data_IF_854282933592
#
_entry.id   IF_854282933592
#
_cell.length_a   1.000
_cell.length_b   1.000
_cell.length_c   1.000
_cell.angle_alpha   90.00
_cell.angle_beta   90.00
_cell.angle_gamma   90.00
#
_symmetry.space_group_name_H-M   'P 1'
#
loop_
_entity.id
_entity.type
_entity.pdbx_description
1 polymer ?
#
# COMPACT_ATOMS: atom_id res chain seq x y z
N UNK A 1 -6.85 -21.91 -28.20
CA UNK A 1 -7.72 -21.23 -26.96
C UNK A 1 -7.50 -19.81 -28.25
N UNK A 2 -6.95 -18.71 -27.96
CA UNK A 2 -6.52 -17.45 -28.69
C UNK A 2 -7.27 -17.44 -30.13
N UNK A 3 -7.14 -18.17 -30.26
CA UNK A 3 -7.76 -18.74 -31.79
C UNK A 3 -9.19 -18.68 -31.77
N UNK A 4 -9.62 -19.31 -30.91
CA UNK A 4 -11.17 -19.96 -30.34
C UNK A 4 -11.55 -18.53 -30.11
N UNK A 5 -11.42 -17.73 -29.27
CA UNK A 5 -11.76 -16.67 -28.75
C UNK A 5 -11.47 -15.38 -29.94
N UNK A 6 -11.57 -15.30 -31.33
CA UNK A 6 -11.45 -14.84 -32.52
C UNK A 6 -10.77 -13.79 -32.83
N UNK A 7 -9.12 -14.04 -31.98
CA UNK A 7 -8.24 -13.47 -31.50
C UNK A 7 -7.12 -13.82 -33.18
N UNK A 8 -6.73 -12.93 -34.13
CA UNK A 8 -6.08 -13.50 -35.26
C UNK A 8 -4.31 -13.83 -34.62
N UNK A 9 -4.04 -14.72 -35.28
CA UNK A 9 -2.69 -14.75 -35.15
C UNK A 9 -1.84 -14.75 -36.47
N UNK A 10 -0.83 -14.34 -36.36
CA UNK A 10 0.11 -14.26 -37.39
C UNK A 10 1.30 -14.67 -36.80
N UNK A 11 2.01 -15.63 -37.77
CA UNK A 11 3.68 -16.13 -37.60
C UNK A 11 4.37 -16.07 -39.02
N UNK A 12 5.60 -16.21 -38.64
CA UNK A 12 6.28 -16.35 -40.15
C UNK A 12 6.23 -17.53 -40.94
N UNK A 13 6.02 -17.32 -42.24
CA UNK A 13 6.43 -18.42 -42.82
C UNK A 13 7.38 -19.43 -43.84
N UNK A 14 8.26 -19.22 -42.38
CA UNK A 14 9.29 -20.65 -42.42
C UNK A 14 8.84 -21.68 -40.97
N UNK A 15 9.12 -22.90 -41.10
CA UNK A 15 8.82 -23.89 -40.42
C UNK A 15 10.33 -23.85 -39.41
N UNK A 16 9.51 -23.93 -38.34
CA UNK A 16 10.53 -23.99 -36.94
C UNK A 16 10.79 -25.73 -36.63
N UNK A 17 12.25 -25.72 -36.86
CA UNK A 17 13.11 -26.91 -36.11
C UNK A 17 12.09 -28.24 -35.38
N UNK A 18 12.10 -29.44 -35.78
CA UNK A 18 10.96 -30.43 -35.50
C UNK A 18 11.51 -31.26 -33.88
N UNK A 19 13.01 -31.01 -34.09
CA UNK A 19 14.03 -31.49 -33.16
C UNK A 19 14.02 -30.74 -32.11
N UNK A 20 13.03 -30.58 -30.86
CA UNK A 20 13.35 -29.89 -29.66
C UNK A 20 12.40 -28.88 -29.52
N UNK A 21 12.19 -28.41 -28.57
CA UNK A 21 11.16 -27.43 -27.57
C UNK A 21 11.18 -26.31 -28.89
N UNK A 22 10.69 -25.68 -30.03
CA UNK A 22 11.01 -24.44 -30.58
C UNK A 22 9.68 -24.07 -30.73
N UNK A 23 9.15 -23.07 -30.91
CA UNK A 23 8.05 -22.38 -30.83
C UNK A 23 8.27 -21.20 -31.83
N UNK A 24 7.32 -21.19 -32.98
CA UNK A 24 7.98 -19.45 -33.76
C UNK A 24 7.22 -18.99 -33.11
N UNK A 25 8.25 -17.23 -33.43
CA UNK A 25 7.33 -16.11 -32.75
C UNK A 25 5.89 -15.97 -33.66
N UNK A 26 5.16 -15.18 -32.38
CA UNK A 26 3.61 -15.75 -32.81
C UNK A 26 2.74 -14.16 -32.51
N UNK A 27 2.52 -13.53 -33.09
CA UNK A 27 1.59 -12.12 -32.67
C UNK A 27 0.12 -12.32 -33.02
N UNK A 28 -0.22 -11.96 -31.93
CA UNK A 28 -1.63 -12.54 -32.32
C UNK A 28 -2.32 -10.33 -31.97
N UNK A 29 -3.85 -10.10 -32.94
CA UNK A 29 -3.87 -9.08 -33.46
C UNK A 29 -5.48 -9.25 -32.78
N UNK A 30 -6.54 -8.10 -32.90
CA UNK A 30 -7.58 -7.99 -32.10
C UNK A 30 -8.28 -8.59 -30.91
N UNK A 31 -7.00 -8.38 -30.09
CA UNK A 31 -7.18 -9.12 -28.73
C UNK A 31 -8.23 -8.02 -28.15
N UNK A 32 -8.90 -8.56 -26.93
CA UNK A 32 -9.44 -7.43 -26.36
C UNK A 32 -9.03 -7.61 -24.91
N UNK A 33 -9.26 -6.88 -23.70
CA UNK A 33 -8.68 -6.82 -22.52
C UNK A 33 -9.32 -8.05 -21.82
N UNK A 34 -10.53 -8.45 -21.87
CA UNK A 34 -11.11 -9.95 -21.21
C UNK A 34 -10.41 -11.13 -21.71
N UNK A 35 -9.90 -11.31 -23.17
CA UNK A 35 -9.02 -12.59 -23.43
C UNK A 35 -8.45 -13.27 -22.92
N UNK A 36 -8.34 -14.60 -22.43
CA UNK A 36 -7.40 -15.06 -22.36
C UNK A 36 -5.73 -14.64 -22.62
N UNK A 37 -5.64 -14.68 -23.60
CA UNK A 37 -4.07 -14.47 -23.90
C UNK A 37 -3.78 -12.94 -23.94
N UNK A 38 -4.57 -12.52 -23.25
CA UNK A 38 -4.30 -10.78 -22.75
C UNK A 38 -3.82 -10.76 -21.08
N UNK A 39 -4.62 -11.94 -20.31
CA UNK A 39 -4.56 -11.89 -19.07
C UNK A 39 -3.29 -12.64 -18.14
N UNK A 40 -2.89 -13.49 -19.09
CA UNK A 40 -2.44 -14.96 -19.02
C UNK A 40 -0.50 -14.71 -19.62
N UNK A 41 0.21 -14.79 -18.35
CA UNK A 41 1.07 -14.57 -19.03
C UNK A 41 1.92 -16.35 -20.12
N UNK A 42 2.59 -15.95 -20.95
CA UNK A 42 2.74 -17.12 -22.00
C UNK A 42 4.35 -18.00 -21.90
N UNK A 43 5.25 -17.07 -21.07
CA UNK A 43 6.23 -17.34 -21.22
C UNK A 43 7.18 -17.77 -22.59
N UNK A 44 7.25 -17.51 -23.94
CA UNK A 44 7.19 -17.75 -25.08
C UNK A 44 7.49 -16.49 -25.92
N UNK A 45 7.80 -16.92 -26.83
CA UNK A 45 7.79 -15.45 -27.88
C UNK A 45 6.46 -15.45 -28.74
N UNK A 46 5.66 -14.72 -27.78
CA UNK A 46 4.37 -14.58 -28.02
C UNK A 46 4.34 -13.49 -27.97
N UNK A 47 3.17 -12.32 -28.83
CA UNK A 47 3.28 -10.92 -28.50
C UNK A 47 1.67 -10.78 -28.93
N UNK A 48 1.00 -9.66 -27.99
CA UNK A 48 -0.46 -9.46 -28.06
C UNK A 48 -0.69 -8.01 -28.25
N UNK A 49 -1.52 -7.49 -29.24
CA UNK A 49 -1.63 -6.58 -29.39
C UNK A 49 -2.45 -5.79 -29.11
N UNK A 50 -2.95 -4.24 -28.46
CA UNK A 50 -4.45 -3.77 -28.42
C UNK A 50 -4.20 -2.76 -28.91
N UNK A 51 -5.19 -1.73 -29.31
CA UNK A 51 -5.14 -0.47 -29.94
C UNK A 51 -6.16 0.33 -28.78
N UNK A 52 -5.50 1.68 -28.65
CA UNK A 52 -6.16 2.78 -27.65
C UNK A 52 -6.68 4.18 -28.29
N UNK A 53 -7.48 4.95 -27.72
CA UNK A 53 -7.89 5.98 -28.22
C UNK A 53 -7.10 7.32 -27.79
N UNK A 54 -7.18 7.05 -26.47
CA UNK A 54 -6.53 8.17 -25.55
C UNK A 54 -5.06 7.72 -25.05
N UNK A 55 -4.55 8.57 -23.86
CA UNK A 55 -2.96 7.88 -22.94
C UNK A 55 -4.28 7.21 -21.52
N UNK A 56 -5.20 7.75 -21.41
CA UNK A 56 -5.73 7.28 -20.33
C UNK A 56 -6.23 5.92 -20.59
N UNK A 57 -6.72 5.86 -21.90
CA UNK A 57 -7.14 4.48 -22.02
C UNK A 57 -5.88 3.00 -22.20
N UNK A 58 -4.71 3.76 -22.69
CA UNK A 58 -4.00 2.96 -22.94
C UNK A 58 -3.26 2.98 -21.45
N UNK A 59 -3.19 3.71 -20.11
CA UNK A 59 -3.13 3.05 -18.56
C UNK A 59 -4.08 2.18 -18.26
N UNK A 60 -5.22 2.08 -18.66
CA UNK A 60 -6.16 1.54 -18.01
C UNK A 60 -6.28 -0.17 -19.18
N UNK A 61 -5.70 0.10 -20.05
CA UNK A 61 -5.73 -1.03 -20.71
C UNK A 61 -3.97 -1.94 -19.84
N UNK A 62 -3.15 -0.89 -20.06
CA UNK A 62 -1.30 -1.47 -19.38
C UNK A 62 -1.78 -1.93 -18.11
N UNK A 63 -3.00 -1.56 -17.30
CA UNK A 63 -3.46 -1.44 -15.48
C UNK A 63 -3.97 -3.11 -15.12
N UNK A 64 -4.82 -3.50 -16.57
CA UNK A 64 -5.81 -4.53 -16.86
C UNK A 64 -5.03 -5.73 -16.76
N UNK A 65 -4.03 -6.18 -15.87
CA UNK A 65 -3.69 -7.30 -15.88
C UNK A 65 -2.91 -7.71 -14.34
N UNK A 66 -3.11 -9.12 -13.61
CA UNK A 66 -2.83 -9.24 -13.20
C UNK A 66 -1.39 -9.12 -12.16
N UNK A 67 -0.10 -8.77 -13.31
CA UNK A 67 1.04 -8.68 -13.30
C UNK A 67 1.53 -7.22 -13.71
N UNK A 68 2.59 -7.02 -12.51
CA UNK A 68 3.46 -5.65 -12.95
C UNK A 68 4.48 -5.30 -12.84
N UNK A 69 5.38 -6.31 -13.64
CA UNK A 69 7.10 -6.47 -13.52
C UNK A 69 7.40 -4.92 -13.97
N UNK A 70 7.38 -5.00 -15.33
CA UNK A 70 8.01 -4.20 -16.18
C UNK A 70 7.33 -3.23 -17.28
N UNK A 71 7.37 -1.94 -17.49
CA UNK A 71 6.74 -1.38 -18.70
C UNK A 71 7.80 -0.51 -19.80
N UNK A 72 7.59 -0.70 -20.65
CA UNK A 72 8.05 0.55 -21.94
C UNK A 72 7.10 1.44 -22.57
N UNK A 73 7.65 2.99 -22.14
CA UNK A 73 6.62 4.18 -22.91
C UNK A 73 7.60 4.41 -24.09
N UNK A 74 6.81 4.71 -25.24
CA UNK A 74 7.52 5.61 -26.53
C UNK A 74 6.77 6.16 -26.89
N UNK A 75 7.23 7.43 -26.47
CA UNK A 75 6.82 8.60 -27.52
C UNK A 75 7.81 9.69 -27.79
N UNK A 76 7.69 10.84 -28.50
CA UNK A 76 8.26 11.88 -28.93
C UNK A 76 7.53 13.13 -28.02
N UNK A 77 6.43 13.29 -27.02
CA UNK A 77 6.26 14.07 -26.23
C UNK A 77 6.27 13.37 -25.14
N UNK A 78 8.02 14.18 -24.46
CA UNK A 78 8.92 13.83 -23.14
C UNK A 78 7.67 13.91 -22.03
N UNK A 79 6.80 15.18 -22.15
CA UNK A 79 6.22 15.73 -20.89
C UNK A 79 4.43 14.39 -20.97
N UNK A 80 4.33 13.94 -22.27
CA UNK A 80 3.29 13.06 -21.90
C UNK A 80 4.11 11.49 -21.36
N UNK A 81 4.94 11.11 -21.85
CA UNK A 81 5.45 10.09 -21.13
C UNK A 81 5.55 10.36 -19.57
N UNK A 82 6.30 11.00 -19.19
CA UNK A 82 7.15 11.40 -17.64
C UNK A 82 5.33 11.49 -16.85
N UNK A 83 4.31 12.06 -17.88
CA UNK A 83 3.09 12.05 -16.65
C UNK A 83 2.32 10.84 -16.90
N UNK A 84 2.52 9.79 -17.53
CA UNK A 84 1.80 8.56 -18.03
C UNK A 84 3.10 7.33 -17.02
N UNK A 85 4.43 7.50 -16.85
CA UNK A 85 4.49 6.77 -16.10
C UNK A 85 4.26 6.59 -14.45
N UNK A 86 4.00 7.12 -13.75
CA UNK A 86 3.89 7.13 -12.70
C UNK A 86 2.10 6.13 -12.89
N UNK A 87 1.39 6.36 -13.67
CA UNK A 87 0.08 6.07 -13.75
C UNK A 87 -0.04 4.38 -14.03
N UNK A 88 0.96 4.13 -14.93
CA UNK A 88 1.06 2.49 -14.84
C UNK A 88 1.66 1.83 -13.80
N UNK A 89 0.64 0.81 -13.40
CA UNK A 89 1.34 0.25 -12.17
C UNK A 89 2.27 -1.25 -12.34
N UNK A 90 3.70 -0.54 -12.61
CA UNK A 90 4.21 -1.32 -12.86
C UNK A 90 5.94 -1.21 -12.11
N UNK A 91 6.80 -2.04 -11.88
CA UNK A 91 7.97 -1.95 -10.97
C UNK A 91 9.11 -1.17 -11.56
N UNK A 92 8.97 -1.06 -12.79
CA UNK A 92 10.13 -0.43 -13.18
C UNK A 92 9.43 -0.05 -14.94
N UNK A 93 9.86 1.19 -15.29
CA UNK A 93 9.04 1.53 -16.28
C UNK A 93 10.08 2.54 -17.10
N UNK A 94 10.55 2.05 -18.52
CA UNK A 94 11.70 2.53 -19.29
C UNK A 94 10.52 3.77 -20.52
N UNK A 95 11.48 4.40 -20.61
CA UNK A 95 10.62 5.90 -21.41
C UNK A 95 12.00 5.83 -22.73
N UNK A 96 11.12 5.89 -23.52
CA UNK A 96 11.74 5.37 -25.42
C UNK A 96 12.94 4.39 -25.12
N UNK A 97 12.64 3.27 -24.62
CA UNK A 97 14.02 2.56 -23.79
C UNK A 97 13.31 1.26 -22.95
N UNK A 98 14.02 0.33 -23.57
CA UNK A 98 13.46 -1.25 -22.85
C UNK A 98 14.78 -1.98 -22.51
N UNK A 99 14.40 -3.08 -21.15
CA UNK A 99 15.47 -3.58 -20.83
C UNK A 99 16.83 -3.16 -20.31
N UNK A 100 16.96 -2.07 -19.96
CA UNK A 100 17.94 -1.33 -19.20
C UNK A 100 17.76 -1.75 -17.73
N UNK A 101 19.15 -2.54 -17.82
CA UNK A 101 19.23 -2.87 -16.28
C UNK A 101 20.72 -2.95 -15.59
N UNK A 102 20.50 -2.24 -14.87
CA UNK A 102 21.62 -1.99 -13.55
C UNK A 102 21.91 -2.36 -12.30
N UNK A 103 22.85 -2.92 -11.89
CA UNK A 103 22.46 -3.57 -10.21
C UNK A 103 22.63 -2.30 -9.58
N UNK A 104 22.67 -1.30 -9.63
CA UNK A 104 23.11 0.29 -8.89
C UNK A 104 21.51 0.68 -8.83
N UNK A 105 20.00 -0.28 -9.62
CA UNK A 105 19.24 0.38 -9.67
C UNK A 105 18.13 -1.12 -9.18
N UNK A 106 17.41 0.15 -8.28
CA UNK A 106 16.54 -1.53 -7.95
C UNK A 106 15.59 -1.83 -9.02
N UNK A 107 15.38 -2.86 -8.91
CA UNK A 107 14.67 -3.56 -10.21
C UNK A 107 13.51 -5.03 -9.50
N UNK A 108 12.09 -4.98 -9.72
CA UNK A 108 10.89 -5.56 -9.22
C UNK A 108 9.88 -5.32 -9.90
N UNK A 109 8.92 -5.69 -8.78
CA UNK A 109 7.49 -5.15 -9.71
C UNK A 109 6.30 -5.17 -8.76
N UNK A 110 5.00 -5.46 -8.86
CA UNK A 110 3.82 -4.74 -8.41
C UNK A 110 2.92 -6.09 -8.58
N UNK A 111 1.59 -6.30 -7.83
CA UNK A 111 0.59 -6.99 -8.01
C UNK A 111 1.19 -8.35 -8.02
N UNK A 112 0.71 -9.61 -8.61
CA UNK A 112 1.49 -11.14 -8.74
C UNK A 112 2.95 -11.51 -9.52
N UNK A 113 3.12 -9.92 -9.77
CA UNK A 113 5.07 -9.86 -10.45
C UNK A 113 5.67 -10.44 -8.67
N UNK A 114 5.10 -9.89 -7.60
CA UNK A 114 5.98 -9.61 -6.37
C UNK A 114 6.09 -7.84 -5.78
N UNK A 115 6.51 -8.20 -4.76
CA UNK A 115 6.90 -6.95 -4.49
C UNK A 115 8.52 -6.44 -3.82
N UNK A 116 9.10 -7.25 -4.26
CA UNK A 116 10.71 -7.11 -3.83
C UNK A 116 11.16 -6.26 -4.94
N UNK A 117 12.34 -6.01 -3.88
CA UNK A 117 13.36 -5.46 -5.14
C UNK A 117 14.82 -5.58 -4.74
N UNK A 118 15.15 -6.47 -6.13
CA UNK A 118 16.73 -6.82 -5.88
C UNK A 118 17.76 -5.10 -6.72
N UNK A 119 18.99 -5.36 -6.54
CA UNK A 119 20.29 -3.91 -6.81
C UNK A 119 19.40 -2.88 -5.77
N UNK A 120 20.46 -1.80 -6.21
CA UNK A 120 20.26 -0.70 -5.63
C UNK A 120 20.33 -0.79 -4.17
N UNK A 121 20.50 0.02 -3.29
CA UNK A 121 20.21 0.15 -1.77
C UNK A 121 18.61 -0.32 -1.65
N UNK A 122 17.77 -0.57 -2.60
CA UNK A 122 16.39 -0.89 -1.94
C UNK A 122 16.68 -2.97 -1.77
N UNK A 123 17.66 -3.73 -2.81
CA UNK A 123 18.31 -4.64 -2.92
C UNK A 123 18.94 -5.47 -1.85
N UNK A 124 20.06 -4.51 -1.04
CA UNK A 124 20.81 -4.64 0.23
C UNK A 124 19.37 -4.37 1.49
N UNK A 125 18.60 -3.76 1.58
CA UNK A 125 18.04 -3.33 2.66
C UNK A 125 17.29 -4.31 2.59
N UNK A 126 16.95 -5.15 1.62
CA UNK A 126 16.18 -7.14 1.89
C UNK A 126 16.99 -7.87 2.78
N UNK A 127 18.32 -7.97 2.60
CA UNK A 127 19.40 -8.34 3.67
C UNK A 127 19.65 -8.19 4.77
N UNK A 128 19.12 -6.70 5.31
CA UNK A 128 19.93 -6.24 6.62
C UNK A 128 18.72 -6.48 7.65
N UNK A 129 19.16 -6.36 8.58
CA UNK A 129 18.50 -6.40 9.72
C UNK A 129 18.52 -4.96 10.24
N UNK A 130 17.58 -4.40 10.18
CA UNK A 130 17.07 -3.24 10.70
C UNK A 130 17.11 -3.30 12.09
N UNK A 131 18.44 -2.67 12.67
CA UNK A 131 17.80 -2.32 14.94
C UNK A 131 17.02 -2.11 14.87
N UNK A 132 14.96 -2.58 15.08
CA UNK A 132 14.12 -2.00 15.82
C UNK A 132 14.65 -1.78 17.17
N UNK A 133 14.24 -0.62 17.45
CA UNK A 133 14.34 -0.01 19.03
C UNK A 133 13.43 -1.36 19.77
N UNK A 134 13.57 -1.99 19.88
CA UNK A 134 12.50 -3.23 20.80
C UNK A 134 12.67 -2.55 22.34
N UNK A 135 11.69 -1.36 22.54
CA UNK A 135 11.14 -1.27 23.82
C UNK A 135 10.58 -2.63 24.58
N UNK A 136 12.14 -3.03 25.62
CA UNK A 136 11.19 -3.58 26.49
C UNK A 136 10.08 -3.26 27.22
N UNK A 137 8.86 -3.12 27.31
CA UNK A 137 7.60 -3.14 28.50
C UNK A 137 8.15 -3.85 29.57
N UNK A 138 8.67 -3.30 30.73
CA UNK A 138 8.80 -4.01 31.42
C UNK A 138 7.33 -4.00 32.54
N UNK A 139 6.94 -5.04 32.84
CA UNK A 139 5.61 -5.10 33.39
C UNK A 139 5.84 -4.40 34.68
N UNK A 140 4.75 -3.28 35.17
CA UNK A 140 4.79 -2.49 36.26
C UNK A 140 3.71 -3.63 37.16
N UNK A 141 3.88 -3.92 38.27
CA UNK A 141 3.00 -4.15 39.73
C UNK A 141 1.67 -3.98 39.87
N UNK A 142 1.17 -4.44 39.81
CA UNK A 142 -0.57 -4.32 40.36
C UNK A 142 -0.56 -3.08 41.45
N UNK A 143 -1.18 -2.07 41.30
CA UNK A 143 -1.52 -1.27 42.29
C UNK A 143 -3.71 -0.97 42.04
N UNK A 144 -3.64 -0.89 43.20
CA UNK A 144 -5.75 -1.26 43.47
C UNK A 144 -6.10 0.08 43.36
N UNK A 145 -7.05 -0.11 43.24
CA UNK A 145 -8.78 0.31 43.62
C UNK A 145 -8.94 2.04 42.35
N UNK A 146 -9.38 1.62 41.48
CA UNK A 146 -9.94 2.66 41.10
C UNK A 146 -11.71 3.28 41.12
N UNK A 147 -12.31 4.45 41.39
CA UNK A 147 -13.86 4.50 41.55
C UNK A 147 -14.45 4.31 40.06
N UNK A 148 -15.30 3.63 40.31
CA UNK A 148 -16.38 3.87 39.27
C UNK A 148 -17.06 5.39 38.77
N UNK A 149 -17.13 5.67 37.46
CA UNK A 149 -17.72 7.18 37.09
C UNK A 149 -19.26 6.64 36.60
N UNK A 150 -20.11 7.32 36.96
CA UNK A 150 -21.41 6.85 35.91
C UNK A 150 -21.26 7.54 34.84
N UNK A 151 -20.97 6.70 33.72
CA UNK A 151 -20.71 7.26 32.53
C UNK A 151 -22.25 6.76 31.63
N UNK A 152 -22.93 7.98 30.69
CA UNK A 152 -23.82 7.14 29.93
C UNK A 152 -23.52 6.21 29.29
N UNK A 153 -23.83 5.47 29.41
CA UNK A 153 -23.70 4.09 27.92
C UNK A 153 -23.81 4.68 26.45
N UNK A 154 -23.04 4.73 25.85
CA UNK A 154 -22.81 4.94 24.82
C UNK A 154 -22.21 3.68 23.76
N UNK A 155 -23.18 2.91 23.14
CA UNK A 155 -22.64 2.03 22.17
C UNK A 155 -21.61 2.51 21.53
N UNK A 156 -20.36 2.20 21.76
CA UNK A 156 -19.36 2.43 20.55
C UNK A 156 -20.22 2.15 19.34
N UNK A 157 -19.15 2.62 17.74
CA UNK A 157 -20.12 2.59 16.76
C UNK A 157 -18.44 2.81 15.92
N UNK A 158 -18.03 2.02 15.10
CA UNK A 158 -17.20 2.13 13.96
C UNK A 158 -17.11 2.90 13.39
N UNK A 159 -16.15 3.35 12.84
CA UNK A 159 -15.59 4.50 12.70
C UNK A 159 -14.96 4.36 10.76
N UNK A 160 -15.87 4.81 9.77
CA UNK A 160 -15.63 4.62 8.97
C UNK A 160 -15.87 5.57 7.79
N UNK A 161 -14.78 5.85 6.90
CA UNK A 161 -14.76 7.29 6.02
C UNK A 161 -15.19 8.48 6.91
N UNK A 162 -14.75 8.81 7.99
CA UNK A 162 -14.58 9.85 8.72
C UNK A 162 -16.22 10.37 9.62
N UNK A 163 -16.91 8.82 9.75
CA UNK A 163 -18.49 9.00 10.00
C UNK A 163 -18.31 8.03 11.06
N UNK A 164 -18.95 7.95 11.99
CA UNK A 164 -19.74 6.53 12.86
C UNK A 164 -20.88 5.77 12.37
N UNK A 165 -20.49 4.65 12.01
CA UNK A 165 -21.50 3.79 11.46
C UNK A 165 -21.68 2.57 12.14
N UNK A 166 -22.88 1.86 12.80
CA UNK A 166 -23.18 0.85 13.36
C UNK A 166 -22.30 -0.06 12.94
N UNK A 167 -21.93 -1.38 13.65
CA UNK A 167 -22.07 -2.77 12.72
C UNK A 167 -23.07 -3.10 12.34
N UNK A 168 -22.66 -3.67 10.83
CA UNK A 168 -23.66 -4.40 10.20
C UNK A 168 -25.06 -5.58 11.00
N UNK A 169 -23.74 -6.33 11.61
CA UNK A 169 -24.18 -7.68 12.52
C UNK A 169 -25.11 -6.70 14.03
N UNK A 170 -25.04 -5.25 14.30
CA UNK A 170 -25.91 -4.92 15.10
C UNK A 170 -25.67 -5.34 16.33
N UNK A 171 -24.42 -5.97 16.67
CA UNK A 171 -23.85 -6.84 17.70
C UNK A 171 -22.76 -6.04 18.24
N UNK A 172 -22.70 -5.80 19.66
CA UNK A 172 -21.33 -5.56 20.04
C UNK A 172 -21.14 -6.41 21.50
N UNK A 173 -19.50 -6.44 21.96
CA UNK A 173 -19.33 -6.78 23.15
C UNK A 173 -18.56 -6.41 24.08
N UNK A 174 -18.83 -6.38 25.06
CA UNK A 174 -18.29 -5.64 26.66
C UNK A 174 -17.11 -5.87 26.82
N UNK A 175 -16.15 -4.48 26.92
CA UNK A 175 -14.72 -4.45 27.64
C UNK A 175 -14.50 -4.24 28.66
N UNK A 176 -13.72 -4.80 29.77
CA UNK A 176 -13.29 -4.59 31.00
C UNK A 176 -11.88 -4.03 31.05
N UNK A 177 -11.90 -3.67 31.85
CA UNK A 177 -10.23 -3.36 32.59
C UNK A 177 -9.26 -4.54 32.87
N UNK A 178 -8.27 -4.28 33.52
CA UNK A 178 -7.09 -5.39 34.27
C UNK A 178 -7.97 -5.96 35.71
N UNK A 179 -8.71 -5.21 35.88
CA UNK A 179 -9.69 -5.69 36.93
C UNK A 179 -10.59 -6.04 36.97
N UNK A 180 -11.17 -6.59 35.71
CA UNK A 180 -12.42 -7.41 35.60
C UNK A 180 -14.03 -5.87 35.89
N UNK A 181 -13.44 -5.15 35.79
CA UNK A 181 -14.21 -3.45 35.86
C UNK A 181 -14.72 -3.32 34.36
N UNK A 182 -16.16 -3.03 34.18
CA UNK A 182 -16.78 -2.99 32.89
C UNK A 182 -16.12 -1.25 32.32
N UNK A 183 -15.56 -1.44 31.04
CA UNK A 183 -15.32 0.43 30.91
C UNK A 183 -16.58 0.60 29.41
N UNK A 184 -16.64 -0.15 28.80
CA UNK A 184 -17.33 0.14 27.39
C UNK A 184 -18.46 -1.10 26.86
N UNK A 185 -19.49 -0.72 25.83
CA UNK A 185 -19.44 -1.79 24.50
C UNK A 185 -18.52 -1.79 23.23
N UNK A 186 -17.99 -2.59 22.75
CA UNK A 186 -17.35 -2.16 21.27
C UNK A 186 -17.99 -2.65 20.49
N UNK A 187 -18.10 -2.41 19.06
CA UNK A 187 -18.88 -2.86 17.75
C UNK A 187 -18.13 -3.86 17.50
N UNK A 188 -18.93 -5.34 17.61
CA UNK A 188 -18.73 -6.39 16.83
C UNK A 188 -18.52 -6.05 15.20
N UNK A 189 -17.99 -6.08 14.40
CA UNK A 189 -17.48 -5.74 13.44
C UNK A 189 -17.67 -7.26 12.75
N UNK A 190 -18.33 -7.31 11.41
CA UNK A 190 -18.47 -8.87 10.81
C UNK A 190 -16.96 -8.36 9.05
N UNK A 191 -17.43 -9.43 8.55
CA UNK A 191 -16.88 -9.42 7.29
C UNK A 191 -17.26 -8.48 6.49
N UNK A 192 -18.23 -8.00 5.96
CA UNK A 192 -19.16 -6.71 4.82
C UNK A 192 -18.57 -5.41 5.78
N UNK A 193 -18.33 -5.07 7.18
CA UNK A 193 -17.77 -3.96 7.78
C UNK A 193 -16.74 -4.11 7.41
N UNK A 194 -15.62 -4.88 7.40
CA UNK A 194 -14.30 -4.27 7.39
C UNK A 194 -13.94 -4.41 5.18
N UNK A 195 -15.30 -5.05 4.63
CA UNK A 195 -15.13 -5.07 3.04
C UNK A 195 -15.40 -3.64 2.61
N UNK A 196 -16.40 -3.45 3.06
CA UNK A 196 -16.89 -1.70 3.09
C UNK A 196 -15.52 -0.88 3.94
N UNK A 197 -14.86 -0.85 5.06
CA UNK A 197 -13.69 -0.12 5.34
C UNK A 197 -12.86 -0.17 4.37
N UNK A 198 -12.00 -1.18 3.21
CA UNK A 198 -11.19 -1.22 2.56
C UNK A 198 -11.47 -0.84 1.75
N UNK A 199 -12.52 -0.27 1.46
CA UNK A 199 -13.48 0.18 0.01
C UNK A 199 -13.01 1.53 0.03
N UNK A 200 -13.70 1.99 1.21
CA UNK A 200 -13.43 3.25 1.49
C UNK A 200 -12.05 3.78 1.62
N UNK A 201 -11.03 3.28 2.13
CA UNK A 201 -10.06 3.29 2.21
C UNK A 201 -9.07 3.71 1.37
N UNK A 202 -9.74 2.86 0.15
CA UNK A 202 -8.76 2.67 -0.93
C UNK A 202 -9.41 3.76 -2.15
N UNK A 203 -10.59 4.48 -1.86
CA UNK A 203 -11.13 5.17 -2.39
C UNK A 203 -10.85 6.66 -2.10
N UNK A 204 -9.93 6.64 -0.56
CA UNK A 204 -9.24 7.86 0.01
C UNK A 204 -8.22 8.36 -0.14
N UNK A 205 -7.43 6.83 -0.77
CA UNK A 205 -5.73 7.25 -1.25
C UNK A 205 -5.84 7.91 -2.82
N UNK A 206 -6.99 7.75 -3.62
CA UNK A 206 -7.05 8.63 -4.74
C UNK A 206 -7.38 10.14 -4.75
N UNK A 207 -7.63 10.51 -3.62
CA UNK A 207 -7.98 11.86 -3.20
C UNK A 207 -6.79 12.42 -2.92
N UNK A 208 -5.49 12.32 -3.04
CA UNK A 208 -4.81 12.58 -2.69
C UNK A 208 -4.82 14.48 -2.57
N UNK A 209 -4.79 14.13 -0.97
CA UNK A 209 -4.06 16.05 -0.55
C UNK A 209 -2.58 16.22 -1.10
N UNK A 210 -2.19 17.24 -1.19
CA UNK A 210 -0.50 17.38 -1.07
C UNK A 210 -0.18 16.24 0.36
N UNK A 211 1.36 16.84 -0.35
CA UNK A 211 2.23 16.67 1.21
C UNK A 211 2.39 17.45 2.11
N UNK A 212 2.21 18.43 2.10
CA UNK A 212 1.82 19.88 2.62
C UNK A 212 0.55 19.54 3.54
N UNK A 213 -0.36 19.09 2.82
CA UNK A 213 -1.84 19.34 3.71
C UNK A 213 -1.48 17.89 4.71
N UNK A 214 -1.48 16.74 4.32
CA UNK A 214 -0.85 15.82 5.48
C UNK A 214 0.47 15.94 6.17
N UNK A 215 1.20 16.58 6.56
CA UNK A 215 2.05 17.31 7.04
C UNK A 215 1.38 18.10 8.05
N UNK A 216 -0.22 19.20 7.71
CA UNK A 216 -0.87 19.67 8.19
C UNK A 216 -1.47 19.37 9.50
N UNK A 217 -2.19 17.93 8.77
CA UNK A 217 -3.36 16.87 9.60
C UNK A 217 -2.63 16.18 10.62
N UNK A 218 -1.38 15.93 10.20
CA UNK A 218 -0.60 15.27 11.22
C UNK A 218 -0.25 16.31 12.70
N UNK A 219 0.23 17.45 12.35
CA UNK A 219 0.09 18.58 13.38
C UNK A 219 -1.06 18.76 14.09
N UNK A 220 -1.92 18.60 13.41
CA UNK A 220 -3.29 19.09 14.20
C UNK A 220 -3.65 17.76 14.86
N UNK A 221 -3.30 17.00 14.80
CA UNK A 221 -3.60 15.24 15.22
C UNK A 221 -2.56 15.82 16.47
N UNK A 222 -1.78 16.16 16.67
CA UNK A 222 -0.69 16.10 17.70
C UNK A 222 -0.80 17.04 18.76
N UNK A 223 -1.69 18.24 18.09
CA UNK A 223 -2.20 19.33 19.11
C UNK A 223 -3.02 18.93 19.84
N UNK A 224 -4.13 18.49 19.51
CA UNK A 224 -5.41 17.67 19.55
C UNK A 224 -5.38 16.87 20.62
N UNK A 225 -4.23 15.92 20.49
CA UNK A 225 -3.87 14.65 21.43
C UNK A 225 -2.95 15.34 22.62
N UNK A 226 -2.22 16.50 22.71
CA UNK A 226 -1.51 17.26 23.21
C UNK A 226 -2.09 17.90 24.45
N UNK A 227 -3.37 18.34 24.02
CA UNK A 227 -4.48 19.12 24.79
C UNK A 227 -5.24 18.01 25.83
N UNK A 228 -5.21 16.67 24.99
CA UNK A 228 -6.34 15.87 25.77
C UNK A 228 -5.48 14.86 26.65
N UNK A 229 -3.78 14.98 26.92
CA UNK A 229 -2.98 13.81 27.08
C UNK A 229 -3.24 13.50 28.93
N UNK A 230 -3.71 14.40 29.68
CA UNK A 230 -4.46 13.42 31.23
C UNK A 230 -5.54 12.92 30.71
N UNK A 231 -6.85 12.70 29.59
CA UNK A 231 -8.01 12.01 29.70
C UNK A 231 -7.79 10.87 29.34
N UNK A 232 -6.67 10.84 27.77
CA UNK A 232 -6.12 9.52 27.18
C UNK A 232 -5.08 8.85 28.01
N UNK A 233 -4.00 9.54 28.97
CA UNK A 233 -3.45 8.67 29.65
C UNK A 233 -3.96 8.11 31.37
N UNK A 234 -4.30 8.56 31.33
CA UNK A 234 -5.73 8.03 32.57
C UNK A 234 -6.44 6.90 31.98
N UNK A 235 -7.01 6.76 30.59
CA UNK A 235 -7.87 5.69 30.20
C UNK A 235 -6.62 4.54 29.80
N UNK A 236 -5.50 4.72 29.31
CA UNK A 236 -4.63 4.05 28.73
C UNK A 236 -3.81 3.20 30.20
N UNK A 237 -3.48 4.03 31.16
CA UNK A 237 -3.67 3.19 32.44
C UNK A 237 -4.70 2.30 33.07
N UNK A 238 -5.89 2.84 33.31
CA UNK A 238 -6.95 2.21 33.05
C UNK A 238 -6.89 0.80 32.22
N UNK A 239 -7.00 1.10 31.34
CA UNK A 239 -7.19 -0.17 30.61
C UNK A 239 -6.13 -1.66 30.55
N UNK A 240 -4.68 -1.09 30.65
CA UNK A 240 -4.01 -2.01 30.11
C UNK A 240 -3.10 -2.14 31.41
N UNK A 241 -3.57 -1.18 32.87
CA UNK A 241 -3.00 -1.34 34.19
C UNK A 241 -1.49 -0.97 34.34
N UNK A 242 -0.58 -0.18 33.46
CA UNK A 242 0.31 0.89 33.72
C UNK A 242 0.28 1.58 34.58
N UNK A 243 1.35 2.12 34.85
CA UNK A 243 1.29 3.09 36.28
C UNK A 243 1.10 4.55 34.84
N UNK A 244 0.73 5.84 35.65
CA UNK A 244 0.46 6.95 35.00
C UNK A 244 1.76 7.22 34.37
N UNK A 245 2.59 7.24 35.35
CA UNK A 245 3.83 8.00 34.25
C UNK A 245 4.20 7.00 33.42
N UNK A 246 4.02 5.83 33.11
CA UNK A 246 4.31 5.34 32.02
C UNK A 246 3.42 5.29 30.75
N UNK A 247 1.66 5.61 31.25
CA UNK A 247 1.07 6.16 30.44
C UNK A 247 1.37 7.24 29.48
N UNK A 248 1.32 8.16 30.44
CA UNK A 248 2.13 9.72 30.15
C UNK A 248 3.12 9.12 28.92
N UNK A 249 4.56 8.67 29.05
CA UNK A 249 5.39 8.42 28.65
C UNK A 249 5.36 8.18 27.17
N UNK A 250 4.36 6.52 27.36
CA UNK A 250 3.61 6.53 25.96
C UNK A 250 3.15 7.75 25.14
N UNK A 251 2.23 8.14 25.90
CA UNK A 251 1.04 9.24 25.15
C UNK A 251 2.21 10.20 24.62
N UNK A 252 3.18 10.98 25.25
CA UNK A 252 4.32 12.08 24.74
C UNK A 252 4.94 11.16 23.78
N UNK A 253 5.55 9.58 23.02
CA UNK A 253 6.39 9.21 22.35
C UNK A 253 5.52 9.48 21.81
N UNK A 254 3.67 8.88 21.51
CA UNK A 254 3.26 9.07 20.37
C UNK A 254 2.70 10.05 19.72
N UNK A 255 2.76 11.38 20.57
CA UNK A 255 2.84 12.85 19.72
C UNK A 255 3.88 12.79 19.36
N UNK A 256 5.12 12.89 19.99
CA UNK A 256 6.41 13.18 19.32
C UNK A 256 6.90 12.67 17.38
N UNK A 257 6.16 11.34 17.64
CA UNK A 257 6.17 10.56 16.19
C UNK A 257 4.86 11.28 15.65
N UNK A 258 4.10 11.54 16.01
CA UNK A 258 3.25 12.23 15.02
C UNK A 258 3.87 13.88 14.21
N UNK A 259 4.84 14.28 15.09
CA UNK A 259 5.44 15.36 14.38
C UNK A 259 6.60 15.24 14.05
N UNK A 260 6.98 14.05 14.06
CA UNK A 260 7.78 14.00 13.45
C UNK A 260 7.94 13.52 11.99
N UNK A 261 6.72 12.76 11.81
CA UNK A 261 6.14 12.02 10.67
C UNK A 261 5.66 13.29 9.74
N UNK A 262 4.99 14.06 10.51
CA UNK A 262 4.61 15.36 10.08
C UNK A 262 5.20 16.14 9.25
N UNK A 263 6.66 16.48 9.93
CA UNK A 263 7.83 16.82 9.45
C UNK A 263 8.54 16.77 7.90
N UNK A 264 7.93 14.40 8.13
CA UNK A 264 8.83 13.79 7.09
C UNK A 264 7.66 13.89 6.24
N UNK A 265 6.53 14.28 5.98
CA UNK A 265 5.72 13.60 4.84
C UNK A 265 5.51 14.89 4.00
N UNK A 266 6.15 16.35 3.53
CA UNK A 266 6.67 16.72 2.96
C UNK A 266 8.17 16.93 2.42
N UNK A 267 8.66 15.99 2.71
CA UNK A 267 10.13 15.61 2.62
C UNK A 267 10.53 14.42 2.08
N UNK A 268 9.67 13.54 2.26
CA UNK A 268 10.02 12.13 1.49
C UNK A 268 9.70 11.75 0.72
N UNK A 269 10.76 12.10 -0.20
CA UNK A 269 11.30 12.38 -1.76
C UNK A 269 12.23 10.99 -2.33
N UNK A 270 12.36 10.92 -3.61
CA UNK A 270 12.70 9.70 -4.24
C UNK A 270 14.19 9.97 -4.51
N UNK A 271 15.07 8.68 -4.94
CA UNK A 271 16.34 9.40 -5.51
C UNK A 271 16.33 9.33 -6.99
N UNK A 272 17.27 9.76 -7.30
CA UNK A 272 18.11 9.88 -8.68
C UNK A 272 19.65 9.00 -8.78
N UNK A 273 19.29 7.93 -9.41
CA UNK A 273 20.21 7.22 -9.36
C UNK A 273 21.35 7.60 -10.64
N UNK A 274 22.81 7.39 -10.63
CA UNK A 274 23.85 7.50 -11.80
C UNK A 274 24.40 6.39 -11.86
N UNK A 275 23.55 5.26 -12.64
CA UNK A 275 23.83 4.10 -13.64
C UNK A 275 25.32 4.42 -14.13
N UNK A 276 25.89 3.59 -14.91
CA UNK A 276 26.93 3.59 -16.27
C UNK A 276 26.11 3.23 -17.26
N UNK A 277 25.24 3.67 -17.41
CA UNK A 277 24.27 2.94 -18.63
C UNK A 277 23.70 4.78 -18.77
N UNK A 278 23.49 4.69 -20.31
CA UNK A 278 23.43 6.44 -20.60
C UNK A 278 21.81 6.17 -20.28
N UNK A 279 21.80 7.48 -19.81
CA UNK A 279 20.18 7.46 -19.44
C UNK A 279 20.36 8.71 -17.60
N UNK A 280 18.72 8.59 -17.19
CA UNK A 280 18.45 9.00 -16.31
C UNK A 280 18.00 8.64 -15.47
N UNK A 281 18.28 7.66 -14.29
CA UNK A 281 17.02 6.75 -13.34
C UNK A 281 16.41 7.68 -12.58
N UNK A 282 15.52 7.77 -12.29
CA UNK A 282 14.62 7.96 -11.16
C UNK A 282 14.03 6.76 -10.48
N UNK A 283 14.13 7.02 -8.50
CA UNK A 283 13.61 5.95 -7.87
C UNK A 283 12.32 7.10 -7.38
N UNK A 284 11.05 6.94 -7.74
CA UNK A 284 9.76 7.68 -7.47
C UNK A 284 8.85 6.91 -6.19
N UNK A 285 9.07 7.38 -4.81
CA UNK A 285 8.40 6.87 -4.08
C UNK A 285 6.37 6.57 -4.37
N UNK A 286 5.72 5.86 -4.57
CA UNK A 286 4.36 5.62 -4.28
C UNK A 286 3.78 5.14 -3.17
N UNK A 287 2.55 5.66 -2.77
CA UNK A 287 1.66 5.25 -1.68
C UNK A 287 1.51 3.59 -1.81
N UNK A 288 1.80 2.92 -1.23
CA UNK A 288 1.82 1.28 -0.84
C UNK A 288 -0.18 0.80 -0.75
N UNK A 289 -1.03 1.81 -0.28
CA UNK A 289 -2.12 1.75 -0.82
C UNK A 289 -2.36 1.48 1.34
N UNK A 290 -3.79 0.74 0.80
CA UNK A 290 -4.49 0.68 2.19
C UNK A 290 -3.44 -0.44 3.09
N UNK A 291 -3.33 -0.12 4.40
CA UNK A 291 -2.66 -0.73 5.67
C UNK A 291 -3.66 -1.40 6.71
N UNK A 292 -3.40 -2.89 7.06
CA UNK A 292 -4.31 -2.81 8.11
C UNK A 292 -3.46 -3.04 9.38
N UNK A 293 -3.46 -2.72 10.24
CA UNK A 293 -2.57 -2.34 11.21
C UNK A 293 -3.37 -3.29 12.46
N UNK A 294 -3.22 -4.44 13.45
CA UNK A 294 -3.76 -5.50 14.01
C UNK A 294 -2.92 -5.05 14.95
N UNK A 295 -3.68 -4.71 15.93
CA UNK A 295 -3.06 -4.61 17.33
C UNK A 295 -3.34 -5.54 18.63
N UNK A 296 -2.00 -5.49 19.34
CA UNK A 296 -2.49 -6.90 19.97
C UNK A 296 -3.09 -5.82 21.66
N UNK A 297 -4.21 -6.72 22.31
CA UNK A 297 -4.46 -6.39 23.62
C UNK A 297 -3.45 -6.33 24.39
N UNK A 298 -1.95 -6.38 24.54
CA UNK A 298 -0.49 -6.97 25.40
C UNK A 298 0.16 -5.72 25.29
#
# INVERSE_FOLDING_TARGET
KAQKDGNKLWQPSWSCPTNGLFYPPSLFTNVTPSSFIAQVEIFGPVLTTMTFRTPSEAVSIANNTPYGLAASIWSENINLALDIAPKVKAGVIWINSTNLFDAACGFGGYKESGFGREGGSEGIRAYSKLPLPLSKSKRGKKSSKGQSSNSIDRTPKLYIGGKQKRPDSGYSFSSYDVHNNFICDVPNANRKDVRDTVEVASKAVSKSSTNFNRAQILYYLAENLQDRKNTFSSLLSSLIGISQKDAEKEFDQSIERLFYYGAMADKFEGSIHNPPIRGLTLAVKEPIGVVANILNDE
#
